data_IF_558327573364
#
_entry.id   IF_558327573364
#
_cell.length_a   1.000
_cell.length_b   1.000
_cell.length_c   1.000
_cell.angle_alpha   90.00
_cell.angle_beta   90.00
_cell.angle_gamma   90.00
#
_symmetry.space_group_name_H-M   'P 1'
#
loop_
_entity.id
_entity.type
_entity.pdbx_description
1 polymer ?
#
# COMPACT_ATOMS: atom_id res chain seq x y z
N UNK A 1 2.91 20.73 35.74
CA UNK A 1 1.99 21.93 36.33
C UNK A 1 0.32 21.93 35.56
N UNK A 2 -0.25 20.69 35.59
CA UNK A 2 -1.63 20.70 35.03
C UNK A 2 -2.46 21.71 35.04
N UNK A 3 -2.52 22.68 33.59
CA UNK A 3 -3.50 23.45 34.02
C UNK A 3 -4.72 22.69 33.29
N UNK A 4 -5.50 21.78 33.88
CA UNK A 4 -6.64 21.56 33.42
C UNK A 4 -7.43 22.80 32.71
N UNK A 5 -7.46 22.78 30.87
CA UNK A 5 -8.02 23.37 29.98
C UNK A 5 -9.32 23.55 30.57
N UNK A 6 -9.79 24.55 31.15
CA UNK A 6 -11.42 24.29 31.23
C UNK A 6 -12.48 25.39 29.92
N UNK A 7 -13.07 24.61 29.16
CA UNK A 7 -13.91 25.62 28.32
C UNK A 7 -15.99 25.51 28.90
N UNK A 8 -15.83 27.10 28.29
CA UNK A 8 -16.95 27.29 28.72
C UNK A 8 -18.02 27.35 27.27
N UNK A 9 -19.39 26.42 27.50
CA UNK A 9 -20.07 26.56 26.62
C UNK A 9 -21.72 27.03 27.12
N UNK A 10 -21.69 28.66 26.11
CA UNK A 10 -23.04 28.63 26.89
C UNK A 10 -24.17 28.17 25.98
N UNK A 11 -25.21 27.69 26.49
CA UNK A 11 -26.04 26.74 25.98
C UNK A 11 -27.30 28.64 25.74
N UNK A 12 -27.96 28.61 24.35
CA UNK A 12 -28.96 29.83 24.27
C UNK A 12 -30.26 28.92 25.01
N UNK A 13 -30.79 30.03 25.79
CA UNK A 13 -31.64 30.03 26.27
C UNK A 13 -33.21 29.66 25.75
N UNK A 14 -32.82 29.53 24.21
CA UNK A 14 -34.29 29.22 23.89
C UNK A 14 -34.12 27.51 23.28
N UNK A 15 -33.00 26.83 23.88
CA UNK A 15 -32.59 25.21 23.26
C UNK A 15 -33.80 24.51 24.66
N UNK A 16 -34.19 24.94 24.97
CA UNK A 16 -35.20 24.35 26.02
C UNK A 16 -36.67 24.74 26.36
N UNK A 17 -36.98 25.31 25.10
CA UNK A 17 -38.37 25.68 24.57
C UNK A 17 -39.39 24.53 23.74
N UNK A 18 -38.74 23.75 23.54
CA UNK A 18 -39.62 22.25 23.35
C UNK A 18 -39.89 21.35 24.25
N UNK A 19 -40.58 21.06 25.51
CA UNK A 19 -40.92 19.95 26.44
C UNK A 19 -40.33 18.54 26.41
N UNK A 20 -39.77 18.20 25.98
CA UNK A 20 -39.23 16.68 25.97
C UNK A 20 -37.98 16.62 26.27
N UNK A 21 -37.72 15.75 27.06
CA UNK A 21 -36.42 15.30 27.76
C UNK A 21 -35.25 14.86 26.92
N UNK A 22 -34.81 15.55 25.88
CA UNK A 22 -33.86 15.18 25.02
C UNK A 22 -32.67 15.11 25.21
N UNK A 23 -32.06 13.94 24.62
CA UNK A 23 -30.54 13.56 25.40
C UNK A 23 -29.85 15.17 24.54
N UNK A 24 -28.95 16.15 25.06
CA UNK A 24 -28.00 16.65 24.02
C UNK A 24 -26.68 15.95 23.82
N UNK A 25 -26.40 16.06 22.52
CA UNK A 25 -25.32 15.73 21.87
C UNK A 25 -24.11 16.71 21.82
N UNK A 26 -23.51 17.38 22.73
CA UNK A 26 -22.18 18.18 22.63
C UNK A 26 -21.12 18.17 21.68
N UNK A 27 -20.78 18.53 20.28
CA UNK A 27 -20.16 17.70 19.71
C UNK A 27 -18.62 18.98 19.44
N UNK A 28 -17.37 18.50 20.47
CA UNK A 28 -16.91 19.96 20.74
C UNK A 28 -15.61 19.36 20.09
N UNK A 29 -15.65 19.95 18.83
CA UNK A 29 -14.21 20.14 17.94
C UNK A 29 -13.17 21.43 18.46
N UNK A 30 -11.79 20.35 18.62
CA UNK A 30 -10.48 20.82 19.27
C UNK A 30 -9.47 20.64 17.59
N UNK A 31 -9.09 22.15 17.76
CA UNK A 31 -8.49 22.79 16.33
C UNK A 31 -7.13 22.69 17.46
N UNK A 32 -6.08 22.33 16.19
CA UNK A 32 -4.81 22.21 17.13
C UNK A 32 -4.23 24.02 17.15
N UNK A 33 -3.84 24.62 18.05
CA UNK A 33 -3.26 25.76 18.30
C UNK A 33 -1.68 25.65 17.33
N UNK A 34 -1.90 26.46 16.41
CA UNK A 34 -0.35 26.25 16.09
C UNK A 34 0.26 27.68 16.11
N UNK A 35 1.60 27.47 15.90
CA UNK A 35 2.44 28.57 16.57
C UNK A 35 3.15 29.89 15.38
N UNK A 36 3.59 30.30 15.61
CA UNK A 36 3.84 31.70 14.82
C UNK A 36 5.05 30.95 12.90
N UNK A 37 4.19 31.62 12.41
CA UNK A 37 5.16 30.94 10.99
C UNK A 37 4.94 29.53 10.60
N UNK A 38 4.02 28.97 11.27
CA UNK A 38 3.24 27.14 10.89
C UNK A 38 2.50 27.55 10.42
N UNK A 39 1.81 26.31 9.22
CA UNK A 39 0.78 26.08 8.50
C UNK A 39 0.39 24.80 8.79
N UNK A 40 -1.33 25.02 8.23
CA UNK A 40 -1.93 23.63 8.98
C UNK A 40 -1.78 22.55 7.98
N UNK A 41 -1.91 21.23 8.70
CA UNK A 41 -1.78 19.87 8.00
C UNK A 41 -3.15 19.27 8.71
N UNK A 42 -3.91 19.41 7.36
CA UNK A 42 -5.41 18.61 7.62
C UNK A 42 -5.20 17.22 7.17
N UNK A 43 -5.09 16.19 7.75
CA UNK A 43 -5.50 14.93 6.63
C UNK A 43 -6.96 14.47 6.89
N UNK A 44 -7.33 13.60 5.99
CA UNK A 44 -8.58 12.97 5.92
C UNK A 44 -8.58 12.00 5.80
N UNK A 45 -7.74 11.47 5.60
CA UNK A 45 -7.11 9.94 5.43
C UNK A 45 -7.85 8.72 6.58
N UNK A 46 -8.58 8.00 6.56
CA UNK A 46 -8.71 7.55 7.90
C UNK A 46 -7.90 6.45 8.23
N UNK A 47 -7.40 5.59 7.98
CA UNK A 47 -6.13 5.18 7.40
C UNK A 47 -4.33 5.69 7.26
N UNK A 48 -4.65 6.67 7.78
CA UNK A 48 -3.53 7.82 7.77
C UNK A 48 -3.09 9.01 8.70
N UNK A 49 -2.12 8.89 9.51
CA UNK A 49 -1.97 9.56 10.67
C UNK A 49 -0.97 10.22 10.55
N UNK A 50 -0.52 11.66 10.72
CA UNK A 50 0.46 12.60 10.30
C UNK A 50 1.24 12.91 12.30
N UNK A 51 2.40 13.10 12.05
CA UNK A 51 3.62 13.23 13.36
C UNK A 51 3.22 14.42 13.75
N UNK A 52 2.49 15.76 12.81
CA UNK A 52 2.10 17.22 13.39
C UNK A 52 1.09 17.73 12.87
N UNK A 53 0.48 18.82 12.98
CA UNK A 53 -0.86 19.25 12.72
C UNK A 53 -0.23 20.98 11.92
N UNK A 54 0.79 21.14 12.18
CA UNK A 54 1.36 22.49 11.74
C UNK A 54 2.81 22.42 11.27
N UNK A 55 3.68 22.62 10.71
CA UNK A 55 4.76 22.95 10.61
C UNK A 55 5.23 24.12 9.60
N UNK A 56 6.56 24.89 9.66
CA UNK A 56 7.01 25.37 8.92
C UNK A 56 7.52 25.28 7.56
N UNK A 57 7.21 26.55 6.72
CA UNK A 57 8.01 26.22 5.33
C UNK A 57 9.26 25.14 5.43
N UNK A 58 9.62 24.25 4.65
CA UNK A 58 11.22 23.80 4.45
C UNK A 58 11.07 22.27 5.46
N UNK A 59 10.33 22.30 6.36
CA UNK A 59 10.11 21.55 7.54
C UNK A 59 9.44 19.72 6.97
N UNK A 60 10.40 18.63 7.25
CA UNK A 60 9.98 17.53 7.00
C UNK A 60 8.46 16.65 7.43
N UNK A 61 7.55 16.66 7.01
CA UNK A 61 6.38 15.72 8.21
C UNK A 61 6.39 14.69 7.46
N UNK A 62 5.75 14.07 8.62
CA UNK A 62 5.73 12.38 8.12
C UNK A 62 3.89 12.06 8.67
N UNK A 63 3.87 10.91 7.41
CA UNK A 63 2.47 10.10 7.26
C UNK A 63 2.85 8.99 7.71
N UNK A 64 1.76 8.16 8.62
CA UNK A 64 2.29 6.92 8.75
C UNK A 64 1.11 6.06 8.31
N UNK A 65 0.75 5.90 7.01
CA UNK A 65 0.04 4.24 6.43
C UNK A 65 -0.56 3.35 6.96
N UNK A 66 -1.59 2.91 7.54
CA UNK A 66 -1.73 1.80 8.21
C UNK A 66 -2.60 1.09 7.51
N UNK A 67 -2.82 -0.37 7.24
CA UNK A 67 -3.68 -1.23 6.66
C UNK A 67 -3.55 -2.44 7.59
N UNK A 68 -4.88 -2.59 7.78
CA UNK A 68 -5.07 -3.76 8.60
C UNK A 68 -5.54 -5.56 7.40
N UNK A 69 -4.86 -5.12 6.13
CA UNK A 69 -4.89 -6.10 5.19
C UNK A 69 -3.59 -6.27 4.04
N UNK A 70 -3.34 -7.20 3.85
CA UNK A 70 -2.37 -7.80 2.95
C UNK A 70 -2.46 -7.70 1.83
N UNK A 71 -3.74 -7.13 1.26
CA UNK A 71 -4.13 -7.18 0.01
C UNK A 71 -4.61 -5.49 -0.74
N UNK A 72 -4.57 -4.72 0.31
CA UNK A 72 -4.87 -3.59 0.40
C UNK A 72 -4.02 -2.29 1.24
N UNK A 73 -2.87 -1.59 0.57
CA UNK A 73 -2.27 -0.27 1.40
C UNK A 73 -3.37 0.90 0.93
N UNK A 74 -2.91 1.99 1.63
CA UNK A 74 -3.46 3.68 1.79
C UNK A 74 -1.92 4.24 1.21
N UNK A 75 -2.10 4.95 0.57
CA UNK A 75 -0.76 5.79 -0.52
C UNK A 75 -1.57 7.58 0.16
N UNK A 76 -0.95 7.78 1.13
CA UNK A 76 -1.56 9.31 1.05
C UNK A 76 -1.02 10.43 -0.29
N UNK A 77 -2.04 10.96 -0.68
CA UNK A 77 -1.86 12.28 -1.88
C UNK A 77 -1.79 13.35 -0.48
N UNK A 78 -1.03 14.28 -1.12
CA UNK A 78 -0.59 16.01 -0.58
C UNK A 78 -1.29 17.05 -1.31
N UNK A 79 -1.53 17.67 -1.10
CA UNK A 79 -1.54 18.77 -2.12
C UNK A 79 -1.83 20.33 -0.85
N UNK A 80 -1.70 21.15 -2.05
CA UNK A 80 -1.79 22.53 -1.11
C UNK A 80 -2.85 23.43 -0.85
N UNK A 81 -3.39 24.27 -0.80
CA UNK A 81 -4.66 24.93 -0.71
C UNK A 81 -5.05 24.93 -2.13
N UNK A 82 -4.12 25.20 -3.21
CA UNK A 82 -4.89 25.98 -4.39
C UNK A 82 -4.87 24.62 -5.17
N UNK A 83 -4.56 23.34 -4.72
CA UNK A 83 -4.49 22.02 -5.19
C UNK A 83 -3.59 21.83 -6.02
N UNK A 84 -2.41 22.70 -5.97
CA UNK A 84 -1.00 21.91 -6.40
C UNK A 84 -0.59 20.41 -5.43
N UNK A 85 -0.35 19.57 -6.52
CA UNK A 85 0.30 18.48 -5.70
C UNK A 85 1.61 18.18 -5.04
N UNK A 86 1.90 17.59 -3.82
CA UNK A 86 3.23 17.59 -3.45
C UNK A 86 3.47 17.06 -3.11
N UNK A 87 4.77 16.41 -3.69
CA UNK A 87 5.54 15.10 -3.68
C UNK A 87 5.96 14.49 -2.36
N UNK A 88 5.51 13.13 -2.53
CA UNK A 88 5.90 12.05 -1.00
C UNK A 88 6.90 11.41 -1.47
N UNK A 89 8.10 10.93 -0.37
CA UNK A 89 8.78 9.84 -0.56
C UNK A 89 8.36 8.85 0.66
N UNK A 90 8.45 7.65 -0.03
CA UNK A 90 7.92 6.39 0.59
C UNK A 90 9.54 6.27 1.81
N UNK A 91 9.75 6.08 2.78
CA UNK A 91 11.02 5.80 3.60
C UNK A 91 11.07 4.44 3.90
N UNK A 92 9.67 3.90 4.23
CA UNK A 92 9.82 2.51 4.80
C UNK A 92 8.60 2.18 4.60
N UNK A 93 8.37 0.72 4.66
CA UNK A 93 7.42 -0.23 4.24
C UNK A 93 7.69 -1.60 5.34
N UNK A 94 7.15 -2.08 6.76
CA UNK A 94 6.91 -2.91 7.14
C UNK A 94 5.54 -3.99 6.80
N UNK A 95 6.32 -4.94 6.70
CA UNK A 95 4.82 -6.15 6.15
C UNK A 95 5.16 -6.91 7.74
N UNK A 96 3.71 -7.08 8.52
CA UNK A 96 3.58 -7.72 9.66
C UNK A 96 2.22 -9.03 9.98
N UNK A 97 2.44 -10.31 9.07
CA UNK A 97 1.45 -11.12 8.59
C UNK A 97 0.66 -10.05 8.25
N UNK A 98 -0.68 -9.82 8.36
CA UNK A 98 -2.17 -8.90 6.93
C UNK A 98 -1.86 -7.63 7.48
N UNK A 99 -0.61 -7.04 8.31
CA UNK A 99 -0.76 -5.31 8.91
C UNK A 99 0.09 -5.18 7.44
N UNK A 100 -0.27 -3.56 7.14
CA UNK A 100 1.10 -3.33 6.51
C UNK A 100 0.82 -1.93 7.12
N UNK A 101 2.15 -1.72 7.44
CA UNK A 101 2.69 0.24 7.84
C UNK A 101 3.41 0.85 6.66
N UNK A 102 3.47 1.82 5.99
CA UNK A 102 4.13 2.52 5.13
C UNK A 102 4.31 3.53 5.88
N UNK A 103 5.95 4.80 5.56
CA UNK A 103 6.21 5.50 6.42
C UNK A 103 6.39 6.79 5.31
N UNK A 104 5.59 7.63 4.91
CA UNK A 104 5.78 8.64 3.75
C UNK A 104 6.36 10.14 4.65
N UNK A 105 7.27 10.76 4.03
CA UNK A 105 7.51 12.41 4.08
C UNK A 105 7.59 12.76 3.21
N UNK A 106 7.29 14.27 3.48
CA UNK A 106 6.85 15.42 2.61
C UNK A 106 7.85 16.62 3.43
N UNK A 107 7.67 17.38 2.34
CA UNK A 107 8.70 18.85 2.52
C UNK A 107 6.99 19.84 3.03
N UNK A 108 7.01 20.63 4.08
CA UNK A 108 5.89 21.60 3.72
C UNK A 108 6.14 23.00 3.00
N UNK A 109 5.24 23.09 2.49
CA UNK A 109 5.50 24.55 1.24
C UNK A 109 4.84 25.22 2.25
N UNK A 110 4.99 27.18 1.97
CA UNK A 110 4.39 28.22 2.74
C UNK A 110 3.17 28.58 2.37
N UNK A 111 2.65 27.32 2.76
CA UNK A 111 0.48 26.87 2.43
C UNK A 111 0.15 26.18 3.28
N UNK A 112 -0.97 25.94 3.48
CA UNK A 112 -2.02 24.74 3.69
C UNK A 112 -1.82 23.24 3.02
N UNK A 113 -1.70 22.56 3.94
CA UNK A 113 -1.58 21.64 3.06
C UNK A 113 -2.94 20.17 3.68
N UNK A 114 -3.29 19.66 2.30
CA UNK A 114 -4.32 18.43 2.59
C UNK A 114 -3.66 17.30 2.62
N UNK A 115 -3.70 16.30 2.95
CA UNK A 115 -3.68 15.17 3.60
C UNK A 115 -4.67 14.49 2.83
N UNK A 116 -5.00 13.58 1.74
CA UNK A 116 -5.67 12.21 1.65
C UNK A 116 -5.46 11.39 1.12
N UNK A 117 -6.53 10.28 1.18
CA UNK A 117 -5.73 9.08 0.80
C UNK A 117 -5.96 8.24 -0.73
N UNK A 118 -5.38 7.57 -1.10
CA UNK A 118 -5.73 6.75 -1.97
C UNK A 118 -5.14 5.18 -2.24
N UNK A 119 -6.84 4.20 -1.56
CA UNK A 119 -6.27 3.13 -1.48
C UNK A 119 -6.08 2.06 -3.19
N UNK A 120 -4.50 1.41 -2.98
CA UNK A 120 -4.35 0.45 -3.77
C UNK A 120 -4.40 -0.85 -3.61
N UNK A 121 -5.20 -1.60 -4.53
CA UNK A 121 -5.29 -3.15 -4.26
C UNK A 121 -4.36 -4.07 -5.25
N UNK A 122 -4.23 -4.77 -3.87
CA UNK A 122 -3.36 -5.97 -4.57
C UNK A 122 -3.72 -7.58 -4.58
N UNK A 123 -2.96 -7.97 -5.55
CA UNK A 123 -3.49 -9.76 -5.98
C UNK A 123 -2.76 -10.38 -5.05
N UNK A 124 -3.51 -11.17 -4.56
CA UNK A 124 -3.39 -12.01 -3.69
C UNK A 124 -2.68 -13.25 -4.53
N UNK A 125 -1.62 -13.82 -4.04
CA UNK A 125 -0.85 -14.25 -5.04
C UNK A 125 0.02 -15.73 -4.77
N UNK A 126 -0.48 -17.44 -4.66
CA UNK A 126 -0.72 -18.45 -4.30
C UNK A 126 0.49 -19.42 -5.73
N UNK A 127 1.97 -19.56 -4.62
CA UNK A 127 2.43 -20.37 -5.87
C UNK A 127 2.30 -21.59 -5.83
N UNK A 128 2.49 -22.28 -6.96
CA UNK A 128 2.46 -23.74 -7.38
C UNK A 128 3.46 -24.16 -7.80
N UNK A 129 3.70 -25.48 -7.58
CA UNK A 129 4.90 -26.12 -8.75
C UNK A 129 4.18 -27.87 -8.66
N UNK A 130 4.84 -27.86 -10.09
CA UNK A 130 4.85 -29.33 -9.84
C UNK A 130 5.63 -30.39 -8.82
N UNK A 131 6.49 -29.60 -8.04
CA UNK A 131 6.77 -30.22 -7.08
C UNK A 131 7.16 -29.38 -5.62
N UNK A 132 6.32 -28.71 -5.03
CA UNK A 132 6.65 -27.56 -4.33
C UNK A 132 7.63 -27.80 -2.90
N UNK A 133 7.90 -29.20 -3.01
CA UNK A 133 9.11 -28.66 -1.83
C UNK A 133 10.48 -28.96 -1.93
N UNK A 134 10.52 -29.24 -3.59
CA UNK A 134 11.88 -29.18 -4.26
C UNK A 134 11.64 -27.45 -5.00
N UNK A 135 10.58 -26.88 -6.08
CA UNK A 135 11.11 -26.63 -7.18
C UNK A 135 10.45 -24.91 -6.11
N UNK A 136 9.49 -24.96 -5.01
CA UNK A 136 9.02 -23.46 -4.56
C UNK A 136 10.34 -22.27 -3.98
N UNK A 137 11.61 -22.66 -3.64
CA UNK A 137 12.49 -21.87 -3.22
C UNK A 137 13.15 -21.62 -4.40
N UNK A 138 12.99 -22.13 -5.62
CA UNK A 138 13.66 -21.49 -7.41
C UNK A 138 13.32 -20.87 -7.91
N UNK A 139 11.78 -19.93 -7.48
CA UNK A 139 10.84 -19.53 -7.97
C UNK A 139 10.71 -17.68 -7.61
N UNK A 140 11.54 -17.13 -7.59
CA UNK A 140 10.84 -15.56 -7.16
C UNK A 140 10.46 -14.95 -8.00
N UNK A 141 9.19 -13.96 -7.15
CA UNK A 141 7.55 -13.16 -7.92
C UNK A 141 7.76 -11.98 -7.02
N UNK A 142 7.22 -10.77 -7.48
CA UNK A 142 6.22 -10.62 -6.33
C UNK A 142 5.26 -10.81 -5.65
N UNK A 143 5.51 -10.70 -4.42
CA UNK A 143 4.40 -11.54 -3.69
C UNK A 143 3.22 -10.16 -3.13
N UNK A 144 3.42 -9.34 -3.66
CA UNK A 144 2.73 -8.62 -3.86
C UNK A 144 2.52 -7.29 -5.35
N UNK A 145 1.38 -8.25 -5.82
CA UNK A 145 1.07 -7.46 -7.24
C UNK A 145 0.01 -6.79 -7.44
N UNK A 146 -0.13 -5.53 -7.94
CA UNK A 146 -1.07 -4.44 -8.13
C UNK A 146 -1.78 -5.15 -9.14
N UNK A 147 -3.24 -5.07 -8.72
CA UNK A 147 -4.25 -5.24 -9.69
C UNK A 147 -3.55 -4.08 -10.64
N UNK A 148 -3.55 -4.44 -11.98
CA UNK A 148 -3.59 -4.03 -13.48
C UNK A 148 -1.93 -3.93 -13.84
N UNK A 149 -1.05 -4.04 -13.00
CA UNK A 149 0.30 -3.88 -13.22
C UNK A 149 0.93 -5.36 -13.72
N UNK A 150 2.49 -5.48 -14.21
CA UNK A 150 2.85 -6.43 -14.76
C UNK A 150 3.24 -7.22 -13.76
N UNK A 151 3.32 -8.58 -13.76
CA UNK A 151 4.29 -9.66 -12.91
C UNK A 151 5.42 -10.23 -13.52
N UNK A 152 6.57 -9.87 -12.56
CA UNK A 152 7.78 -10.46 -13.08
C UNK A 152 7.75 -11.68 -11.95
N UNK A 153 8.37 -12.92 -12.89
CA UNK A 153 8.34 -14.16 -12.14
C UNK A 153 9.76 -14.88 -12.82
N UNK A 154 10.54 -15.26 -11.63
CA UNK A 154 11.71 -15.49 -12.21
C UNK A 154 11.83 -17.24 -11.33
N UNK A 155 12.23 -17.98 -12.28
CA UNK A 155 12.86 -19.45 -12.04
C UNK A 155 14.38 -19.84 -12.50
N UNK A 156 14.76 -20.67 -11.42
CA UNK A 156 15.81 -20.92 -11.86
C UNK A 156 15.90 -22.35 -12.96
N UNK A 157 16.97 -21.91 -13.96
CA UNK A 157 16.88 -23.02 -14.75
C UNK A 157 17.65 -24.18 -14.91
N UNK A 158 18.90 -23.52 -13.52
CA UNK A 158 19.64 -24.39 -13.20
C UNK A 158 19.51 -24.62 -11.73
N UNK A 159 19.41 -26.41 -11.36
CA UNK A 159 19.33 -26.38 -10.10
C UNK A 159 20.39 -28.26 -9.66
N UNK A 160 21.13 -27.91 -8.75
CA UNK A 160 21.97 -28.91 -8.39
C UNK A 160 22.50 -29.43 -9.38
N UNK A 161 22.80 -28.75 -10.71
CA UNK A 161 23.78 -29.16 -11.77
C UNK A 161 22.88 -29.76 -13.37
N UNK A 162 21.46 -30.16 -12.89
CA UNK A 162 20.71 -29.91 -13.51
C UNK A 162 19.84 -28.74 -14.50
N UNK A 163 19.63 -29.11 -15.81
CA UNK A 163 18.33 -27.90 -16.62
C UNK A 163 17.36 -28.32 -16.95
N UNK A 164 16.77 -27.03 -16.45
CA UNK A 164 15.17 -26.90 -16.64
C UNK A 164 14.16 -26.15 -17.41
N UNK A 165 13.31 -26.52 -18.52
CA UNK A 165 12.52 -25.96 -19.19
C UNK A 165 11.73 -25.34 -18.32
N UNK A 166 10.63 -24.10 -18.16
CA UNK A 166 9.52 -23.51 -17.40
C UNK A 166 8.38 -23.78 -18.49
N UNK A 167 7.17 -23.58 -17.69
CA UNK A 167 5.78 -23.58 -18.09
C UNK A 167 4.96 -22.83 -16.98
N UNK A 168 4.79 -21.33 -16.88
CA UNK A 168 4.49 -20.33 -16.27
C UNK A 168 2.80 -20.14 -16.45
N UNK A 169 2.00 -20.63 -15.65
CA UNK A 169 0.71 -20.75 -15.88
C UNK A 169 0.02 -19.60 -14.51
N UNK A 170 -1.05 -18.82 -15.24
CA UNK A 170 -1.29 -17.94 -13.94
C UNK A 170 -2.75 -18.13 -14.42
N UNK A 171 -3.30 -18.30 -12.99
CA UNK A 171 -5.45 -18.89 -13.16
C UNK A 171 -5.88 -17.94 -12.25
N UNK A 172 -6.74 -16.79 -12.54
CA UNK A 172 -7.67 -16.00 -11.59
C UNK A 172 -8.77 -16.77 -11.02
N UNK A 173 -9.25 -16.22 -10.23
CA UNK A 173 -11.19 -16.63 -9.40
C UNK A 173 -11.48 -16.12 -10.35
N UNK A 174 -11.01 -14.69 -10.97
CA UNK A 174 -12.50 -14.58 -11.95
C UNK A 174 -12.06 -14.08 -13.54
N UNK A 175 -12.36 -15.37 -13.92
CA UNK A 175 -12.21 -15.39 -15.82
C UNK A 175 -10.86 -16.38 -15.76
N UNK A 176 -10.97 -17.31 -16.62
CA UNK A 176 -9.23 -17.99 -16.84
C UNK A 176 -8.13 -17.59 -16.85
N UNK A 177 -7.33 -16.86 -17.10
CA UNK A 177 -6.21 -16.16 -17.27
C UNK A 177 -5.06 -16.77 -17.28
N UNK A 178 -4.86 -18.13 -18.88
CA UNK A 178 -3.80 -18.48 -18.56
C UNK A 178 -2.63 -17.90 -19.48
N UNK A 179 -1.68 -17.81 -18.76
CA UNK A 179 -0.31 -17.22 -19.57
C UNK A 179 0.37 -18.21 -20.31
N UNK A 180 0.92 -17.70 -21.37
CA UNK A 180 1.67 -19.35 -21.90
C UNK A 180 3.20 -18.58 -21.94
N UNK A 181 3.93 -19.91 -21.83
CA UNK A 181 5.38 -19.95 -22.11
C UNK A 181 6.17 -18.69 -22.21
N UNK A 182 7.02 -18.41 -20.93
CA UNK A 182 8.06 -17.54 -21.08
C UNK A 182 9.34 -17.95 -21.84
N UNK A 183 9.87 -17.56 -22.74
CA UNK A 183 10.88 -17.81 -23.73
C UNK A 183 12.18 -17.45 -22.32
N UNK A 184 13.22 -18.37 -22.12
CA UNK A 184 14.49 -18.12 -21.51
C UNK A 184 14.82 -16.77 -21.81
N UNK A 185 15.38 -16.32 -20.82
CA UNK A 185 15.50 -14.62 -21.33
C UNK A 185 17.16 -14.56 -21.04
N UNK A 186 17.57 -15.51 -20.62
CA UNK A 186 19.17 -15.42 -20.58
C UNK A 186 19.60 -16.90 -20.07
N UNK A 187 20.43 -17.97 -20.62
CA UNK A 187 21.24 -18.90 -20.45
C UNK A 187 22.61 -18.42 -19.13
N UNK A 188 23.59 -16.86 -19.27
CA UNK A 188 24.52 -16.65 -18.49
C UNK A 188 23.99 -17.14 -17.49
N UNK A 189 22.75 -16.50 -16.82
CA UNK A 189 22.67 -16.62 -15.14
C UNK A 189 21.87 -17.55 -14.51
N UNK A 190 21.59 -19.35 -15.50
CA UNK A 190 20.76 -20.16 -15.00
C UNK A 190 19.17 -19.75 -14.21
N UNK A 191 19.06 -18.76 -15.11
CA UNK A 191 17.61 -17.86 -14.63
C UNK A 191 16.61 -17.98 -15.98
N UNK A 192 15.31 -18.23 -16.01
CA UNK A 192 14.40 -17.34 -17.05
C UNK A 192 13.80 -16.18 -16.26
N UNK A 193 13.31 -15.32 -16.86
CA UNK A 193 12.38 -14.59 -16.70
C UNK A 193 10.99 -14.37 -17.40
N UNK A 194 10.25 -14.17 -16.75
CA UNK A 194 8.68 -13.94 -17.31
C UNK A 194 8.17 -13.36 -16.89
N UNK A 195 7.34 -11.82 -17.82
CA UNK A 195 6.58 -10.65 -17.72
C UNK A 195 5.24 -11.42 -18.35
N UNK A 196 4.21 -11.37 -17.32
CA UNK A 196 3.08 -11.72 -17.16
C UNK A 196 2.21 -10.54 -17.31
N UNK A 197 1.57 -9.89 -18.15
CA UNK A 197 1.11 -8.43 -18.85
C UNK A 197 -0.40 -8.68 -18.40
N UNK A 198 -1.19 -8.45 -17.45
CA UNK A 198 -2.75 -8.51 -17.49
C UNK A 198 -3.41 -7.90 -16.30
N UNK A 199 -4.56 -7.85 -16.37
CA UNK A 199 -5.02 -7.52 -15.19
C UNK A 199 -5.07 -8.14 -14.07
N UNK A 200 -4.94 -7.82 -12.64
CA UNK A 200 -4.73 -9.22 -12.23
C UNK A 200 -5.50 -9.02 -10.95
N UNK A 201 -6.68 -10.59 -10.94
CA UNK A 201 -8.19 -10.35 -9.83
C UNK A 201 -7.76 -9.87 -8.74
N UNK A 202 -8.44 -9.95 -8.00
CA UNK A 202 -8.16 -10.15 -6.47
C UNK A 202 -7.51 -11.13 -5.94
N UNK A 203 -7.30 -12.46 -6.24
CA UNK A 203 -6.27 -13.45 -6.16
C UNK A 203 -5.99 -14.41 -7.54
N UNK A 204 -4.92 -15.05 -7.48
CA UNK A 204 -4.50 -15.76 -8.35
C UNK A 204 -3.31 -17.06 -8.00
N UNK A 205 -3.17 -18.17 -8.36
CA UNK A 205 -2.76 -19.03 -8.58
C UNK A 205 -1.34 -18.72 -9.96
N UNK A 206 -0.19 -18.93 -9.24
CA UNK A 206 0.69 -18.99 -10.17
C UNK A 206 1.53 -20.45 -10.19
N UNK A 207 1.37 -20.87 -11.64
CA UNK A 207 1.91 -22.14 -11.11
C UNK A 207 3.22 -22.15 -12.22
N UNK A 208 4.10 -22.78 -11.69
CA UNK A 208 5.47 -22.81 -12.59
C UNK A 208 5.65 -24.06 -12.45
N UNK A 209 5.58 -25.10 -13.45
CA UNK A 209 6.11 -26.54 -13.89
C UNK A 209 7.59 -26.69 -14.21
N UNK A 210 8.14 -27.42 -13.90
CA UNK A 210 9.74 -27.72 -13.89
C UNK A 210 9.98 -28.95 -15.03
N UNK A 211 10.28 -28.96 -15.85
CA UNK A 211 10.46 -30.26 -16.90
C UNK A 211 11.99 -29.93 -16.99
N UNK A 212 12.58 -31.20 -16.46
CA UNK A 212 14.23 -31.67 -16.87
C UNK A 212 14.51 -31.66 -17.87
N UNK A 213 15.15 -31.24 -18.65
CA UNK A 213 16.31 -31.42 -19.84
C UNK A 213 17.76 -31.78 -20.00
N UNK A 214 18.06 -32.22 -20.95
CA UNK A 214 19.66 -32.53 -20.99
C UNK A 214 20.58 -31.53 -21.19
N UNK A 215 19.98 -30.87 -21.83
CA UNK A 215 21.14 -29.66 -22.16
C UNK A 215 20.56 -28.52 -22.84
N UNK A 216 20.81 -27.31 -22.68
CA UNK A 216 20.52 -26.04 -23.91
C UNK A 216 19.99 -26.20 -25.53
N UNK A 217 19.10 -27.05 -25.85
CA UNK A 217 18.77 -26.60 -26.93
C UNK A 217 17.54 -26.21 -27.25
#
# INVERSE_FOLDING_TARGET
DGKENQYTCTIPDDAYAYGSVGTFMIYVQFAPVLEEGQYEIKSTGEYLSVDKYGAKPGETVKITSTSDSSTRNYVPTVADEDGTGIDTTLESTVIDEDKIVQVYTFVMPEKKVTITEKSNRYCAITLETNDNSKFASHVSYSKRQLMGGNMNVVADSIIDGKYYKHTVTVTGTEGNTTVKQGELSSLASGKATYTVAKKFPVAVTLRVDFVETDAYN
#
